data_IF_684543157069
#
_entry.id   IF_684543157069
#
_cell.length_a   1.000
_cell.length_b   1.000
_cell.length_c   1.000
_cell.angle_alpha   90.00
_cell.angle_beta   90.00
_cell.angle_gamma   90.00
#
_symmetry.space_group_name_H-M   'P 1'
#
loop_
_entity.id
_entity.type
_entity.pdbx_description
1 polymer ?
#
# COMPACT_ATOMS: atom_id res chain seq x y z
N UNK A 1 24.02 -5.42 -8.60
CA UNK A 1 24.54 -6.59 -8.94
C UNK A 1 24.44 -7.02 -7.48
N UNK A 2 24.10 -6.45 -5.84
CA UNK A 2 24.56 -6.94 -5.03
C UNK A 2 22.76 -8.29 -4.93
N UNK A 3 23.38 -9.42 -4.58
CA UNK A 3 22.41 -10.50 -4.75
C UNK A 3 22.23 -10.99 -3.11
N UNK A 4 21.10 -11.42 -2.75
CA UNK A 4 20.75 -12.12 -1.49
C UNK A 4 21.79 -13.51 -1.18
N UNK A 5 21.72 -14.15 -0.03
CA UNK A 5 22.26 -15.53 -0.09
C UNK A 5 21.91 -16.86 -0.90
N UNK A 6 20.33 -15.93 -1.55
CA UNK A 6 20.24 -17.49 -2.39
C UNK A 6 20.01 -17.32 -3.94
N UNK A 7 21.22 -15.27 -4.35
CA UNK A 7 21.23 -15.21 -5.36
C UNK A 7 20.29 -14.47 -6.15
N UNK A 8 19.43 -14.12 -5.56
CA UNK A 8 18.35 -13.60 -6.15
C UNK A 8 18.60 -11.87 -5.42
N UNK A 9 18.21 -10.78 -7.25
CA UNK A 9 18.59 -9.70 -6.42
C UNK A 9 18.40 -8.95 -5.51
N UNK A 10 19.06 -7.72 -5.07
CA UNK A 10 18.57 -7.48 -3.57
C UNK A 10 17.55 -5.80 -4.34
N UNK A 11 16.52 -5.73 -3.50
CA UNK A 11 16.04 -4.25 -3.67
C UNK A 11 16.48 -3.18 -2.92
N UNK A 12 16.62 -2.49 -4.24
CA UNK A 12 16.70 -1.08 -3.94
C UNK A 12 15.80 -0.37 -3.23
N UNK A 13 15.56 0.64 -1.86
CA UNK A 13 14.36 1.02 -1.27
C UNK A 13 15.46 2.74 -1.20
N UNK A 14 14.18 3.66 -1.76
CA UNK A 14 14.88 4.88 -1.61
C UNK A 14 13.77 5.30 -1.06
N UNK A 15 13.55 5.69 0.20
CA UNK A 15 11.93 6.39 0.83
C UNK A 15 12.72 7.29 1.64
N UNK A 16 11.56 8.42 1.96
CA UNK A 16 12.27 9.17 3.57
C UNK A 16 10.94 10.01 3.57
N UNK A 17 10.14 10.13 4.65
CA UNK A 17 9.17 11.03 5.19
C UNK A 17 9.58 12.69 4.79
N UNK A 18 8.73 13.24 4.32
CA UNK A 18 8.42 14.48 3.47
C UNK A 18 8.32 15.29 4.62
N UNK A 19 7.65 17.16 4.21
CA UNK A 19 6.88 17.66 5.39
C UNK A 19 5.76 17.38 5.83
N UNK A 20 4.76 17.26 4.85
CA UNK A 20 3.39 16.58 5.03
C UNK A 20 3.67 15.41 6.03
N UNK A 21 4.15 14.32 5.68
CA UNK A 21 3.84 13.42 6.38
C UNK A 21 4.51 13.75 8.43
N UNK A 22 5.59 14.81 8.05
CA UNK A 22 6.23 15.29 9.76
C UNK A 22 4.92 15.83 10.20
N UNK A 23 4.37 16.96 9.30
CA UNK A 23 3.15 17.63 10.08
C UNK A 23 2.30 16.83 10.33
N UNK A 24 1.40 15.78 9.49
CA UNK A 24 0.70 14.87 10.35
C UNK A 24 1.10 13.70 11.36
N UNK A 25 2.23 13.88 11.49
CA UNK A 25 3.30 13.67 13.16
C UNK A 25 2.84 14.39 13.85
N UNK A 26 2.96 15.29 13.55
CA UNK A 26 2.92 16.17 14.86
C UNK A 26 1.17 16.50 15.21
N UNK A 27 0.62 16.15 14.40
CA UNK A 27 -0.59 16.53 14.31
C UNK A 27 -1.36 16.09 14.90
N UNK A 28 -1.00 14.25 15.10
CA UNK A 28 -1.74 12.99 15.57
C UNK A 28 -1.56 13.09 17.11
N UNK A 29 0.08 13.69 17.59
CA UNK A 29 0.26 13.45 18.82
C UNK A 29 -0.99 14.45 19.43
N UNK A 30 -1.22 15.69 18.68
CA UNK A 30 -2.01 16.46 19.44
C UNK A 30 -3.38 16.24 19.64
N UNK A 31 -3.92 15.52 18.68
CA UNK A 31 -4.98 14.62 17.99
C UNK A 31 -5.26 13.81 19.29
N UNK A 32 -4.72 12.40 19.05
CA UNK A 32 -4.56 11.34 20.27
C UNK A 32 -4.77 12.20 21.74
N UNK A 33 -3.93 13.13 22.13
CA UNK A 33 -3.97 14.10 23.41
C UNK A 33 -5.55 13.98 23.80
N UNK A 34 -5.92 14.80 23.00
CA UNK A 34 -7.44 15.93 22.86
C UNK A 34 -8.10 14.47 23.02
N UNK A 35 -8.33 13.73 22.06
CA UNK A 35 -9.30 12.56 22.65
C UNK A 35 -9.68 11.75 23.72
N UNK A 36 -8.21 11.48 24.24
CA UNK A 36 -8.09 11.12 25.63
C UNK A 36 -8.28 11.72 26.55
N UNK A 37 -8.04 13.22 27.08
CA UNK A 37 -8.68 13.96 27.89
C UNK A 37 -9.91 14.63 27.35
N UNK A 38 -10.94 14.33 26.12
CA UNK A 38 -12.04 14.46 25.96
C UNK A 38 -13.07 13.12 26.95
N UNK A 39 -12.28 11.60 26.51
CA UNK A 39 -12.49 10.65 27.00
C UNK A 39 -12.63 10.54 28.66
N UNK A 40 -12.08 11.49 29.51
CA UNK A 40 -12.24 11.69 30.69
C UNK A 40 -10.40 11.13 31.45
N UNK A 41 -9.57 10.98 30.40
CA UNK A 41 -8.42 10.70 31.14
C UNK A 41 -7.80 11.97 31.79
N UNK A 42 -6.80 11.90 32.70
CA UNK A 42 -5.97 12.83 33.21
C UNK A 42 -4.72 12.43 33.19
N UNK A 43 -3.82 13.49 33.32
CA UNK A 43 -2.49 12.98 33.02
C UNK A 43 -1.63 13.01 32.26
N UNK A 44 -2.51 12.85 31.04
CA UNK A 44 -2.55 12.42 29.32
C UNK A 44 -0.89 13.23 29.32
N UNK A 45 -0.03 11.98 28.84
CA UNK A 45 1.51 12.06 28.39
C UNK A 45 1.84 11.61 27.10
N UNK A 46 2.18 12.49 26.33
CA UNK A 46 2.24 11.50 24.52
C UNK A 46 3.98 11.79 24.26
N UNK A 47 4.17 10.93 23.98
CA UNK A 47 5.53 10.23 23.32
C UNK A 47 5.72 9.42 22.31
N UNK A 48 6.88 9.86 21.52
CA UNK A 48 7.10 9.16 20.35
C UNK A 48 7.80 9.94 19.21
N UNK A 49 8.47 9.42 18.20
CA UNK A 49 9.06 9.99 17.37
C UNK A 49 8.51 9.11 16.08
N UNK A 50 8.73 9.91 14.81
CA UNK A 50 8.90 9.19 13.87
C UNK A 50 8.59 7.73 13.16
N UNK A 51 8.37 6.85 13.28
CA UNK A 51 8.74 5.33 13.07
C UNK A 51 10.06 5.46 11.66
N UNK A 52 11.59 4.42 11.50
CA UNK A 52 11.80 4.37 10.67
C UNK A 52 10.49 3.89 9.14
N UNK A 53 11.27 3.96 8.30
CA UNK A 53 10.39 3.73 6.99
C UNK A 53 10.22 2.11 6.76
N UNK A 54 9.13 1.26 7.04
CA UNK A 54 8.80 -0.24 6.86
C UNK A 54 8.44 -0.77 8.04
N UNK A 55 8.80 0.21 9.22
CA UNK A 55 8.40 -0.38 10.31
C UNK A 55 6.69 -0.79 10.62
N UNK A 56 6.03 -0.41 9.57
CA UNK A 56 4.16 -0.68 9.58
C UNK A 56 4.07 -1.86 8.92
N UNK A 57 5.39 -2.56 8.19
CA UNK A 57 4.84 -3.85 7.37
C UNK A 57 4.09 -3.34 6.29
N UNK A 58 3.68 -2.08 5.40
CA UNK A 58 2.66 -2.15 4.55
C UNK A 58 3.25 -1.41 3.44
N UNK A 59 4.48 -1.82 2.69
CA UNK A 59 5.17 -1.74 1.86
C UNK A 59 3.70 -2.05 0.88
N UNK A 60 3.63 -0.71 -0.13
CA UNK A 60 3.20 -0.92 -1.18
C UNK A 60 3.11 -0.22 -2.95
N UNK A 61 2.95 -0.20 -3.76
CA UNK A 61 2.34 0.59 -5.26
C UNK A 61 3.65 0.15 -5.82
N UNK A 62 4.69 -0.76 -6.25
CA UNK A 62 5.48 -0.83 -6.74
C UNK A 62 5.12 -1.60 -8.31
N UNK A 63 3.94 -1.58 -8.44
CA UNK A 63 2.84 -2.63 -9.38
C UNK A 63 1.42 -2.07 -9.89
N UNK A 64 1.54 -0.39 -9.25
CA UNK A 64 0.21 0.23 -9.01
C UNK A 64 -0.51 0.13 -10.33
N UNK A 65 -1.85 -0.16 -10.12
CA UNK A 65 -3.54 0.40 -10.89
C UNK A 65 -3.41 1.53 -11.31
N UNK A 66 -3.61 1.68 -12.71
CA UNK A 66 -3.53 3.35 -12.55
C UNK A 66 -4.41 3.05 -14.39
N UNK A 67 -5.03 4.12 -14.58
CA UNK A 67 -5.87 3.84 -16.32
C UNK A 67 -4.81 4.04 -17.20
N UNK A 68 -3.53 4.31 -17.85
CA UNK A 68 -2.79 4.19 -18.23
C UNK A 68 -1.36 3.51 -18.05
N UNK A 69 -1.08 2.72 -19.12
CA UNK A 69 -0.39 1.40 -19.65
C UNK A 69 1.25 2.13 -19.24
N UNK A 70 1.38 3.61 -19.66
CA UNK A 70 2.75 4.44 -19.72
C UNK A 70 3.15 4.99 -18.18
N UNK A 71 1.64 4.72 -17.16
CA UNK A 71 2.08 5.29 -15.92
C UNK A 71 1.95 4.10 -14.47
N UNK A 72 1.28 3.30 -15.42
CA UNK A 72 0.63 2.13 -14.36
C UNK A 72 0.76 0.94 -14.82
N UNK A 73 1.49 -0.12 -13.62
CA UNK A 73 1.55 -1.76 -14.36
C UNK A 73 0.04 -2.60 -14.37
N UNK A 74 -0.78 -2.21 -13.92
CA UNK A 74 -1.95 -2.99 -13.88
C UNK A 74 -3.36 -1.55 -14.30
N UNK A 75 -4.08 -2.28 -14.76
CA UNK A 75 -5.26 -1.69 -14.86
C UNK A 75 -6.28 -1.53 -13.71
N UNK A 76 -7.55 -1.14 -13.33
CA UNK A 76 -8.47 -1.08 -12.62
C UNK A 76 -9.12 -2.21 -11.95
N UNK A 77 -8.58 -3.61 -13.23
CA UNK A 77 -8.84 -4.68 -12.56
C UNK A 77 -7.49 -6.11 -12.18
N UNK A 78 -6.64 -5.22 -11.34
CA UNK A 78 -5.96 -5.87 -11.31
C UNK A 78 -4.37 -6.54 -12.50
N UNK A 79 -5.24 -6.73 -13.31
CA UNK A 79 -4.63 -7.19 -14.91
C UNK A 79 -3.17 -6.00 -15.60
N UNK A 80 -2.22 -7.06 -15.77
CA UNK A 80 -1.14 -6.21 -16.45
C UNK A 80 -1.79 -5.16 -17.67
N UNK A 81 -1.41 -4.20 -18.03
CA UNK A 81 -1.74 -3.49 -19.27
C UNK A 81 -1.13 -4.47 -20.63
N UNK A 82 0.91 -4.90 -20.39
CA UNK A 82 1.05 -5.07 -21.55
C UNK A 82 0.71 -6.61 -21.51
N UNK A 83 0.06 -7.93 -20.65
CA UNK A 83 0.38 -9.09 -20.79
C UNK A 83 -1.60 -9.59 -19.75
N UNK A 84 -2.46 -10.05 -20.70
CA UNK A 84 -3.81 -10.12 -20.54
C UNK A 84 -3.92 -11.15 -19.77
N UNK A 85 -3.35 -12.05 -19.59
CA UNK A 85 -3.54 -13.40 -18.27
C UNK A 85 -2.88 -13.26 -17.37
N UNK A 86 -2.08 -12.42 -16.95
CA UNK A 86 -1.70 -11.26 -15.41
C UNK A 86 -2.19 -10.81 -14.75
N UNK A 87 -2.29 -11.42 -13.15
CA UNK A 87 -2.92 -10.48 -12.41
C UNK A 87 -2.19 -10.28 -11.29
N UNK A 88 -1.98 -9.46 -10.71
CA UNK A 88 -1.34 -8.76 -9.43
C UNK A 88 -2.01 -8.32 -8.39
N UNK A 89 -2.38 -8.93 -6.89
CA UNK A 89 -3.56 -9.03 -6.13
C UNK A 89 -2.87 -8.38 -4.72
N UNK A 90 -1.69 -8.26 -4.52
CA UNK A 90 -1.39 -8.01 -3.57
C UNK A 90 -0.73 -6.61 -3.26
N UNK A 91 -0.16 -6.03 -1.92
CA UNK A 91 -0.04 -4.25 -1.78
C UNK A 91 0.87 -3.43 -3.11
N UNK A 92 1.23 -4.44 -3.94
CA UNK A 92 1.72 -3.70 -5.00
C UNK A 92 0.93 -2.94 -5.86
N UNK A 93 0.00 -3.29 -5.91
CA UNK A 93 -0.92 -2.89 -6.63
C UNK A 93 -1.94 -1.62 -6.36
N UNK A 94 -1.59 -1.18 -4.79
CA UNK A 94 -1.69 -0.09 -4.62
C UNK A 94 -1.44 1.19 -5.34
N UNK A 95 -2.48 2.22 -5.87
CA UNK A 95 -2.10 3.25 -6.14
C UNK A 95 -1.83 4.45 -5.05
N UNK A 96 -2.51 3.97 -3.38
CA UNK A 96 -1.96 5.17 -2.68
C UNK A 96 -2.54 4.15 -1.00
N UNK A 97 -1.72 4.68 -0.56
CA UNK A 97 -1.68 4.01 1.10
C UNK A 97 -3.21 4.73 1.56
N UNK A 98 -3.97 3.96 3.14
CA UNK A 98 -4.84 4.52 3.67
C UNK A 98 -4.05 5.09 5.38
N UNK A 99 -5.03 5.30 5.88
CA UNK A 99 -4.61 5.47 7.32
C UNK A 99 -4.59 3.78 8.45
N UNK A 100 -5.70 2.82 7.44
CA UNK A 100 -5.81 1.59 8.31
C UNK A 100 -5.08 0.22 7.80
N UNK A 101 -4.79 -0.52 8.69
CA UNK A 101 -4.15 -2.10 7.77
C UNK A 101 -4.70 -2.58 6.60
N UNK A 102 -4.09 -2.56 5.79
CA UNK A 102 -4.73 -2.74 4.21
C UNK A 102 -5.14 -4.04 3.91
N UNK A 103 -5.03 -4.91 4.41
CA UNK A 103 -4.60 -6.63 4.48
C UNK A 103 -6.72 -6.78 3.57
N UNK A 104 -7.79 -6.24 4.43
CA UNK A 104 -8.79 -6.99 4.07
C UNK A 104 -9.28 -5.98 2.56
N UNK A 105 -8.53 -4.56 2.49
CA UNK A 105 -8.54 -3.89 1.00
C UNK A 105 -7.64 -4.67 0.11
N UNK A 106 -6.71 -5.67 -0.08
CA UNK A 106 -5.70 -6.38 -0.43
C UNK A 106 -7.00 -7.92 -1.20
N UNK A 107 -7.47 -8.39 -0.23
CA UNK A 107 -8.36 -9.39 -0.07
C UNK A 107 -9.82 -9.39 -0.88
N UNK A 108 -10.48 -7.77 -0.73
CA UNK A 108 -11.49 -7.48 -1.85
C UNK A 108 -10.78 -7.22 -3.18
N UNK A 109 -9.26 -6.81 -3.35
CA UNK A 109 -9.27 -6.66 -4.48
C UNK A 109 -8.68 -7.76 -5.22
N UNK A 110 -8.25 -9.00 -4.67
CA UNK A 110 -8.16 -10.15 -5.29
C UNK A 110 -9.26 -11.11 -5.54
N UNK A 111 -10.61 -10.45 -4.76
CA UNK A 111 -11.96 -11.46 -4.90
C UNK A 111 -11.93 -10.57 -6.30
N UNK A 112 -12.21 -9.46 -6.79
CA UNK A 112 -12.63 -8.60 -7.48
C UNK A 112 -11.84 -8.82 -8.83
N UNK A 113 -10.63 -9.03 -8.77
CA UNK A 113 -9.77 -9.66 -9.53
C UNK A 113 -10.20 -10.98 -10.58
N UNK A 114 -10.24 -11.82 -9.29
CA UNK A 114 -10.15 -13.45 -9.88
C UNK A 114 -11.70 -13.31 -10.49
N UNK A 115 -12.48 -12.53 -10.01
CA UNK A 115 -14.20 -12.30 -10.90
C UNK A 115 -14.07 -11.86 -11.91
N UNK A 116 -13.17 -11.33 -12.34
CA UNK A 116 -13.02 -10.48 -13.85
C UNK A 116 -12.13 -11.44 -14.25
N UNK A 117 -10.86 -12.05 -13.68
CA UNK A 117 -9.99 -12.71 -15.11
C UNK A 117 -11.08 -14.08 -15.38
N UNK A 118 -11.89 -14.97 -14.40
CA UNK A 118 -12.51 -16.12 -14.67
C UNK A 118 -13.83 -15.70 -16.10
N UNK A 119 -14.48 -14.37 -16.01
CA UNK A 119 -15.42 -13.96 -17.45
C UNK A 119 -14.67 -13.51 -18.30
N UNK A 120 -13.29 -12.64 -18.06
CA UNK A 120 -12.66 -12.61 -19.38
C UNK A 120 -12.47 -13.91 -20.22
N UNK A 121 -11.35 -14.63 -19.26
CA UNK A 121 -11.33 -16.21 -19.35
C UNK A 121 -12.58 -16.83 -20.26
N UNK A 122 -13.54 -16.51 -19.57
CA UNK A 122 -14.89 -17.60 -20.43
C UNK A 122 -15.30 -16.61 -21.98
N UNK A 123 -14.80 -15.77 -22.29
CA UNK A 123 -15.17 -14.60 -23.07
C UNK A 123 -13.58 -15.33 -23.82
N UNK A 124 -12.81 -16.43 -23.83
CA UNK A 124 -11.54 -16.04 -24.44
C UNK A 124 -11.02 -14.56 -24.86
N UNK A 125 -10.62 -13.95 -23.57
CA UNK A 125 -10.10 -12.23 -23.92
C UNK A 125 -8.97 -12.19 -23.07
N UNK A 126 -8.43 -13.19 -22.87
CA UNK A 126 -6.93 -13.25 -21.80
C UNK A 126 -5.89 -13.90 -22.82
#
# INVERSE_FOLDING_TARGET
DKKDNWGRPIIAINCEFKDNEKAMHADMKTTAREMLERAGYKNVSVHGNISFPGNANHEMGIARMGKDAKNAVLNSFNQMHEVPNVFITDGSCMASGACVNPSLTYMALTARACDYAVKEMKRMNL
#
